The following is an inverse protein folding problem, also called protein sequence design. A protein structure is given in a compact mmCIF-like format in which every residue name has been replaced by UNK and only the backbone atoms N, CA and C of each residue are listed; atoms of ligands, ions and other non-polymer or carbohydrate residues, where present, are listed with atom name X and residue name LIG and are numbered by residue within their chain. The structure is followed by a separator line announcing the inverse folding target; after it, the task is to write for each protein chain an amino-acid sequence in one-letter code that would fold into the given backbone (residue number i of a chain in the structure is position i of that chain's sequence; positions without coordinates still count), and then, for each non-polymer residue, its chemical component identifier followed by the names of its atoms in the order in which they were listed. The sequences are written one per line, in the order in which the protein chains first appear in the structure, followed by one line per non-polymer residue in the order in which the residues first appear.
data_IF_122123498053
#
_entry.id   IF_122123498053
#
_cell.length_a   1.000
_cell.length_b   1.000
_cell.length_c   1.000
_cell.angle_alpha   90.00
_cell.angle_beta   90.00
_cell.angle_gamma   90.00
#
_symmetry.space_group_name_H-M   'P 1'
#
loop_
_entity.id
_entity.type
_entity.pdbx_description
1 polymer ?
#
# COMPACT_ATOMS: atom_id res chain seq x y z
N UNK A 1 -4.94 -14.79 10.30
CA UNK A 1 -5.41 -15.56 11.65
C UNK A 1 -6.59 -15.00 12.46
N UNK A 2 -7.03 -13.30 12.29
CA UNK A 2 -8.02 -12.22 12.20
C UNK A 2 -9.02 -12.61 11.36
N UNK A 3 -8.47 -12.74 9.88
CA UNK A 3 -9.40 -13.24 9.32
C UNK A 3 -10.20 -14.65 9.61
N UNK A 4 -9.84 -15.70 9.58
CA UNK A 4 -10.72 -16.83 10.47
C UNK A 4 -11.20 -15.97 11.27
N UNK A 5 -10.96 -15.71 12.31
CA UNK A 5 -11.51 -15.23 13.69
C UNK A 5 -12.56 -14.74 13.47
N UNK A 6 -12.90 -14.00 12.17
CA UNK A 6 -13.98 -13.17 11.93
C UNK A 6 -15.16 -14.26 11.08
N UNK A 7 -14.28 -14.97 9.85
CA UNK A 7 -15.45 -16.24 9.43
C UNK A 7 -15.92 -17.71 10.46
N UNK A 8 -14.92 -17.61 11.80
CA UNK A 8 -15.53 -18.19 12.86
C UNK A 8 -16.82 -17.76 13.43
N UNK A 9 -16.56 -16.39 13.81
CA UNK A 9 -17.81 -15.62 14.15
C UNK A 9 -19.47 -15.93 13.50
N UNK A 10 -18.74 -15.21 11.72
CA UNK A 10 -19.77 -15.24 10.86
C UNK A 10 -20.83 -17.00 11.27
N UNK A 11 -19.64 -17.86 10.86
CA UNK A 11 -20.19 -19.49 11.27
C UNK A 11 -21.21 -19.37 12.34
N UNK A 12 -20.83 -19.27 13.92
CA UNK A 12 -21.31 -18.90 14.47
C UNK A 12 -22.75 -18.39 14.75
N UNK A 13 -23.45 -17.54 13.54
CA UNK A 13 -23.98 -16.42 13.30
C UNK A 13 -23.98 -15.08 14.61
N UNK A 14 -22.78 -15.00 14.75
CA UNK A 14 -22.87 -13.94 15.63
C UNK A 14 -22.20 -12.72 15.52
N UNK A 15 -22.14 -12.19 14.06
CA UNK A 15 -21.62 -11.25 13.04
C UNK A 15 -22.28 -11.93 11.38
N UNK A 16 -22.52 -10.90 10.77
CA UNK A 16 -22.61 -11.29 9.61
C UNK A 16 -21.27 -10.40 8.63
N UNK A 17 -20.38 -10.75 7.89
CA UNK A 17 -19.17 -9.90 7.04
C UNK A 17 -20.14 -9.25 6.50
N UNK A 18 -21.33 -9.21 5.84
CA UNK A 18 -22.24 -7.86 5.61
C UNK A 18 -22.54 -7.06 6.12
N UNK A 19 -22.73 -7.28 7.36
CA UNK A 19 -22.45 -5.59 8.78
C UNK A 19 -21.73 -5.11 8.28
N UNK A 20 -22.44 -3.60 8.43
CA UNK A 20 -21.82 -2.86 8.35
C UNK A 20 -21.35 -2.19 9.80
N UNK A 21 -19.92 -2.01 9.44
CA UNK A 21 -18.91 -2.08 10.56
C UNK A 21 -19.75 -0.58 11.76
N UNK A 22 -20.15 0.15 11.52
CA UNK A 22 -20.84 0.96 12.48
C UNK A 22 -21.74 0.48 13.54
N UNK A 23 -22.28 -0.90 13.06
CA UNK A 23 -22.70 -1.58 14.13
C UNK A 23 -22.07 -2.11 15.26
N UNK A 24 -21.06 -2.42 15.18
CA UNK A 24 -19.83 -2.40 16.48
C UNK A 24 -19.07 -1.29 16.55
N UNK A 25 -18.95 -0.78 15.73
CA UNK A 25 -18.24 0.28 15.57
C UNK A 25 -18.36 1.91 15.61
N UNK A 26 -19.37 2.35 16.71
CA UNK A 26 -20.73 3.59 16.57
C UNK A 26 -19.60 4.86 16.44
N UNK A 27 -18.67 4.80 17.05
CA UNK A 27 -17.50 6.15 17.05
C UNK A 27 -17.00 6.49 16.17
N UNK A 28 -17.15 5.78 14.93
CA UNK A 28 -17.12 6.25 13.68
C UNK A 28 -17.52 7.12 12.69
N UNK A 29 -16.75 7.77 12.11
CA UNK A 29 -17.90 9.14 11.19
C UNK A 29 -18.59 7.99 10.58
N UNK A 30 -19.66 8.81 9.40
CA UNK A 30 -20.15 8.70 8.67
C UNK A 30 -19.58 9.07 7.52
N UNK A 31 -18.97 8.40 6.66
CA UNK A 31 -17.94 8.59 5.90
C UNK A 31 -18.91 8.77 4.48
N UNK A 32 -20.50 9.43 4.79
CA UNK A 32 -21.27 8.62 4.07
C UNK A 32 -21.55 7.66 2.35
N UNK A 33 -20.75 6.75 3.27
CA UNK A 33 -20.98 5.44 2.60
C UNK A 33 -20.67 4.08 3.61
N UNK A 34 -21.21 3.22 3.60
CA UNK A 34 -21.10 2.21 4.29
C UNK A 34 -20.11 1.24 3.71
N UNK A 35 -19.34 1.15 4.95
CA UNK A 35 -18.71 0.02 5.22
C UNK A 35 -18.93 -1.33 5.99
N UNK A 36 -18.63 -2.34 5.50
CA UNK A 36 -19.59 -3.53 5.87
C UNK A 36 -17.60 -4.14 6.33
N UNK A 37 -17.71 -5.39 7.04
CA UNK A 37 -16.23 -5.82 7.58
C UNK A 37 -15.83 -6.99 6.73
N UNK A 38 -17.27 -7.28 5.40
CA UNK A 38 -16.06 -7.63 4.25
C UNK A 38 -15.21 -6.56 3.27
N UNK A 39 -15.42 -5.48 3.33
CA UNK A 39 -14.54 -4.41 3.01
C UNK A 39 -13.15 -4.13 4.29
N UNK A 40 -13.53 -4.60 4.68
CA UNK A 40 -12.23 -4.58 6.03
C UNK A 40 -11.61 -5.51 5.48
N UNK A 41 -11.98 -7.25 5.71
CA UNK A 41 -11.15 -8.34 4.93
C UNK A 41 -10.64 -8.62 3.85
N UNK A 42 -11.22 -7.57 2.64
CA UNK A 42 -10.76 -7.40 1.46
C UNK A 42 -9.94 -6.23 0.98
N UNK A 43 -9.40 -5.35 2.23
CA UNK A 43 -9.21 -4.26 2.10
C UNK A 43 -9.50 -3.23 1.01
N UNK A 44 -10.67 -3.11 1.08
CA UNK A 44 -11.63 -2.18 0.47
C UNK A 44 -12.44 -1.35 0.76
N UNK A 45 -11.99 -1.42 2.02
CA UNK A 45 -12.70 -0.23 2.99
C UNK A 45 -12.89 1.40 2.16
N UNK A 46 -11.39 1.56 1.57
CA UNK A 46 -11.38 3.15 1.86
C UNK A 46 -10.77 3.57 3.12
N UNK A 47 -10.50 2.98 3.60
CA UNK A 47 -9.60 3.58 5.33
C UNK A 47 -8.22 3.76 5.25
N UNK A 48 -7.89 4.59 5.44
CA UNK A 48 -6.15 5.14 5.72
C UNK A 48 -5.66 4.34 6.91
N UNK A 49 -4.57 3.32 6.37
CA UNK A 49 -3.49 2.95 6.68
C UNK A 49 -2.75 3.81 8.17
N UNK A 50 -2.44 2.66 8.94
CA UNK A 50 -1.70 3.35 10.33
C UNK A 50 -0.29 4.18 10.26
N UNK A 51 0.87 3.09 9.39
CA UNK A 51 1.92 4.02 9.32
C UNK A 51 2.37 5.16 8.68
N UNK A 52 1.68 4.84 7.56
CA UNK A 52 1.52 6.38 6.91
C UNK A 52 0.89 7.19 7.81
N UNK A 53 0.00 7.05 8.33
CA UNK A 53 -1.11 8.14 9.18
C UNK A 53 -0.21 8.86 10.49
N UNK A 54 0.37 7.65 10.75
CA UNK A 54 1.16 8.12 12.20
C UNK A 54 2.33 8.74 11.93
N UNK A 55 2.52 8.20 10.48
CA UNK A 55 4.09 9.15 10.60
C UNK A 55 3.88 10.63 9.89
N UNK A 56 2.75 10.85 9.19
CA UNK A 56 2.37 11.89 9.06
C UNK A 56 1.75 12.77 10.47
N UNK A 57 1.23 12.22 11.36
CA UNK A 57 0.82 12.52 12.03
C UNK A 57 2.18 13.16 13.37
N UNK A 58 3.59 12.52 12.59
CA UNK A 58 4.50 13.11 13.56
C UNK A 58 5.36 11.88 14.26
N UNK A 59 4.75 10.64 14.05
CA UNK A 59 5.38 9.50 15.02
C UNK A 59 6.28 9.02 13.98
N UNK A 60 7.79 8.52 14.98
CA UNK A 60 8.95 7.83 14.32
C UNK A 60 8.60 6.60 14.64
N UNK A 61 9.19 5.82 14.05
CA UNK A 61 10.03 4.62 14.26
C UNK A 61 10.15 4.23 16.07
N UNK A 62 9.84 3.61 16.32
CA UNK A 62 10.15 2.64 17.53
C UNK A 62 8.92 3.84 18.43
N UNK A 63 8.28 4.73 18.13
CA UNK A 63 7.21 4.87 19.00
C UNK A 63 6.33 3.76 19.31
N UNK A 64 5.71 4.37 20.64
CA UNK A 64 4.85 2.85 20.90
C UNK A 64 3.31 3.20 20.11
N UNK A 65 2.77 2.64 19.60
CA UNK A 65 1.53 2.72 18.63
C UNK A 65 1.09 1.35 18.82
N UNK A 66 -0.37 1.76 20.01
CA UNK A 66 -1.79 1.06 20.16
C UNK A 66 -2.77 0.90 19.39
N UNK A 67 -3.34 -0.26 19.76
CA UNK A 67 -4.74 -0.46 19.50
C UNK A 67 -6.22 1.11 19.38
N UNK A 68 -5.83 1.29 20.66
CA UNK A 68 -6.57 3.07 20.93
C UNK A 68 -6.11 3.89 19.96
N UNK A 69 -4.58 3.92 19.95
CA UNK A 69 -4.38 4.83 19.18
C UNK A 69 -4.75 4.96 17.29
N UNK A 70 -4.67 3.77 17.15
CA UNK A 70 -5.18 3.35 15.47
C UNK A 70 -7.15 3.99 15.95
N UNK A 71 -7.50 3.58 17.02
CA UNK A 71 -9.00 3.55 16.71
C UNK A 71 -9.29 5.39 17.41
N UNK A 72 -8.77 6.16 17.65
CA UNK A 72 -8.84 7.41 17.66
C UNK A 72 -8.37 7.93 16.86
N UNK A 73 -7.46 8.05 16.44
CA UNK A 73 -7.10 8.60 14.73
C UNK A 73 -8.28 8.32 13.87
N UNK A 74 -9.08 7.57 13.30
CA UNK A 74 -9.78 6.32 12.71
C UNK A 74 -10.98 7.11 13.12
N UNK A 75 -11.12 7.96 14.45
CA UNK A 75 -12.76 8.11 14.79
C UNK A 75 -12.45 9.44 14.37
N UNK A 76 -11.07 10.26 13.52
CA UNK A 76 -11.25 11.54 13.26
C UNK A 76 -11.10 11.71 11.82
N UNK A 77 -10.93 10.53 11.32
CA UNK A 77 -10.73 10.39 9.65
C UNK A 77 -12.06 11.14 8.87
N UNK A 78 -11.27 12.42 8.54
CA UNK A 78 -12.72 13.35 7.70
C UNK A 78 -12.92 12.59 6.30
N UNK A 79 -12.16 11.61 5.93
CA UNK A 79 -12.61 11.27 4.22
C UNK A 79 -12.04 9.93 4.09
N UNK A 80 -12.73 9.49 2.63
CA UNK A 80 -12.00 7.90 2.35
C UNK A 80 -11.06 8.13 1.08
N UNK A 81 -10.23 7.30 1.49
CA UNK A 81 -9.30 7.28 0.26
C UNK A 81 -10.36 7.05 -1.16
N UNK A 82 -10.94 6.30 -1.08
CA UNK A 82 -12.33 5.68 -2.40
C UNK A 82 -13.40 5.43 -1.78
N UNK A 83 -14.09 5.47 -2.57
CA UNK A 83 -15.81 4.70 -2.18
C UNK A 83 -15.67 2.89 -2.16
N UNK A 84 -15.92 2.71 -0.71
CA UNK A 84 -15.89 1.18 -0.45
C UNK A 84 -16.20 0.09 -1.76
N UNK A 85 -15.77 -0.83 -1.81
CA UNK A 85 -15.71 -1.40 -2.92
C UNK A 85 -14.96 -1.25 -4.13
N UNK A 86 -14.54 0.33 -4.65
CA UNK A 86 -14.56 0.67 -5.73
C UNK A 86 -12.59 0.40 -6.11
N UNK A 87 -11.93 0.23 -5.22
CA UNK A 87 -10.51 0.46 -5.72
C UNK A 87 -10.00 -1.04 -4.18
N UNK A 88 -8.73 -1.68 -4.67
CA UNK A 88 -8.03 -2.52 -3.44
C UNK A 88 -6.97 -1.59 -3.26
N UNK A 89 -6.93 -1.29 -1.54
CA UNK A 89 -5.59 -0.79 -1.29
C UNK A 89 -5.22 -1.53 0.03
N UNK A 90 -4.61 -2.00 0.44
CA UNK A 90 -4.11 -2.93 1.56
C UNK A 90 -3.94 -1.85 2.56
N UNK A 91 -4.38 -2.22 3.52
CA UNK A 91 -4.75 -1.24 5.38
C UNK A 91 -4.09 -1.99 6.48
N UNK A 92 -3.63 -1.59 7.02
CA UNK A 92 -3.01 -2.16 8.79
C UNK A 92 -4.84 -1.96 9.24
N UNK A 93 -5.24 -0.54 9.57
CA UNK A 93 -6.38 -0.46 9.98
C UNK A 93 -7.26 -0.97 9.70
N UNK A 94 -7.90 -1.87 8.84
CA UNK A 94 -8.72 -2.75 8.22
C UNK A 94 -8.43 -4.05 9.57
N UNK A 95 -7.69 -4.30 9.80
CA UNK A 95 -7.24 -5.86 10.31
C UNK A 95 -7.19 -5.39 11.58
N UNK A 96 -6.77 -4.04 12.22
CA UNK A 96 -6.69 -3.29 13.54
C UNK A 96 -8.39 -3.62 13.83
N UNK A 97 -9.03 -2.69 13.23
CA UNK A 97 -10.68 -2.65 13.55
C UNK A 97 -11.10 -3.88 13.49
N UNK A 98 -10.73 -5.13 12.75
CA UNK A 98 -11.21 -6.83 12.71
C UNK A 98 -10.90 -7.18 13.94
N UNK A 99 -9.84 -6.78 14.83
CA UNK A 99 -9.68 -7.35 16.06
C UNK A 99 -10.35 -6.66 17.05
N UNK A 100 -10.77 -5.05 16.94
CA UNK A 100 -11.88 -4.79 17.84
C UNK A 100 -13.09 -5.32 17.84
N UNK A 101 -13.63 -5.56 16.47
CA UNK A 101 -14.69 -6.03 16.45
C UNK A 101 -15.02 -7.95 16.91
N UNK A 102 -13.85 -8.52 16.93
CA UNK A 102 -13.90 -9.66 17.52
C UNK A 102 -14.22 -9.48 19.41
N UNK A 103 -13.32 -8.51 19.42
CA UNK A 103 -13.09 -8.41 21.32
C UNK A 103 -14.93 -7.66 21.45
N UNK A 104 -15.61 -6.61 20.66
CA UNK A 104 -16.58 -6.16 20.88
C UNK A 104 -18.04 -6.95 20.75
N UNK A 105 -18.72 -8.21 20.18
CA UNK A 105 -18.73 -9.17 19.64
C UNK A 105 -18.48 -10.21 20.76
N UNK A 106 -17.96 -10.60 21.22
CA UNK A 106 -16.90 -11.97 22.14
C UNK A 106 -16.93 -11.50 23.75
N UNK A 107 -16.69 -10.09 23.71
CA UNK A 107 -16.11 -9.39 24.90
C UNK A 107 -15.63 -9.82 25.89
N UNK A 108 -14.24 -10.55 24.89
CA UNK A 108 -13.12 -11.06 25.13
C UNK A 108 -11.73 -10.40 24.63
N UNK A 109 -10.59 -10.01 25.71
CA UNK A 109 -9.62 -9.61 24.60
C UNK A 109 -9.33 -10.29 23.46
N UNK A 110 -8.71 -9.99 22.39
CA UNK A 110 -8.29 -10.48 21.41
C UNK A 110 -7.76 -11.79 21.13
N UNK A 111 -6.41 -11.42 22.35
CA UNK A 111 -5.46 -12.35 22.71
C UNK A 111 -6.20 -13.61 22.78
N UNK A 112 -6.62 -13.81 23.98
CA UNK A 112 -7.46 -14.81 24.72
C UNK A 112 -8.85 -15.39 23.81
N UNK A 113 -9.06 -14.52 23.45
CA UNK A 113 -9.99 -15.23 22.02
C UNK A 113 -9.41 -16.12 21.10
N UNK A 114 -8.18 -15.56 20.53
CA UNK A 114 -7.93 -16.08 19.64
C UNK A 114 -6.50 -17.46 20.22
N UNK A 115 -6.34 -17.39 21.21
CA UNK A 115 -5.59 -18.56 22.08
C UNK A 115 -6.70 -19.64 22.12
N UNK A 116 -7.69 -19.24 22.51
CA UNK A 116 -8.86 -20.67 23.04
C UNK A 116 -9.75 -21.20 21.95
N UNK A 117 -9.88 -20.32 20.72
CA UNK A 117 -10.71 -20.72 19.89
C UNK A 117 -9.74 -20.94 18.44
N UNK A 118 -8.66 -20.55 18.27
CA UNK A 118 -7.72 -20.62 17.52
C UNK A 118 -6.95 -21.92 17.14
N UNK A 119 -5.66 -20.69 18.58
CA UNK A 119 -4.41 -21.77 18.21
C UNK A 119 -4.34 -23.12 19.13
N UNK A 120 -5.03 -22.71 20.44
CA UNK A 120 -5.19 -24.39 21.25
C UNK A 120 -6.03 -25.39 20.70
N UNK A 121 -7.27 -25.16 19.33
CA UNK A 121 -7.53 -26.35 19.06
C UNK A 121 -6.47 -26.54 17.73
N UNK A 122 -5.96 -25.82 17.34
CA UNK A 122 -5.09 -26.37 16.33
C UNK A 122 -3.86 -26.73 16.51
N UNK A 123 -3.99 -26.92 18.00
CA UNK A 123 -2.80 -27.91 18.64
C UNK A 123 -1.48 -26.20 18.84
N UNK A 124 -1.18 -25.12 18.04
CA UNK A 124 -0.54 -24.49 18.00
C UNK A 124 0.07 -23.62 19.28
N UNK A 125 0.99 -24.68 19.68
CA UNK A 125 1.34 -24.13 21.28
C UNK A 125 2.57 -23.27 21.87
N UNK A 126 3.23 -23.02 21.32
CA UNK A 126 4.12 -21.81 20.89
C UNK A 126 3.72 -20.63 20.10
N UNK A 127 2.25 -20.33 19.59
CA UNK A 127 1.68 -19.19 19.33
C UNK A 127 0.75 -18.70 20.22
N UNK A 128 1.31 -17.01 20.01
CA UNK A 128 0.44 -16.49 20.58
C UNK A 128 0.70 -14.44 19.80
N UNK A 129 -0.59 -13.90 20.86
CA UNK A 129 -0.44 -12.66 20.52
C UNK A 129 0.11 -11.71 21.46
N UNK A 130 1.62 -10.82 21.26
CA UNK A 130 1.81 -9.82 22.06
C UNK A 130 1.44 -8.43 21.69
N UNK A 131 1.24 -8.00 23.27
CA UNK A 131 -0.11 -7.00 23.51
C UNK A 131 0.66 -6.08 24.63
N UNK A 132 1.67 -6.35 24.68
CA UNK A 132 3.10 -5.80 25.62
C UNK A 132 4.16 -5.43 24.73
N UNK A 133 5.05 -5.76 23.68
CA UNK A 133 6.11 -5.84 23.13
C UNK A 133 7.36 -6.67 24.65
N UNK A 134 6.48 -7.00 25.83
CA UNK A 134 7.53 -7.69 26.77
C UNK A 134 7.25 -9.08 27.03
N UNK A 135 6.22 -10.04 26.33
CA UNK A 135 5.92 -11.06 26.33
C UNK A 135 7.34 -11.86 25.31
N UNK A 136 8.56 -12.56 26.35
CA UNK A 136 9.04 -13.15 25.94
C UNK A 136 9.32 -14.32 26.38
N UNK A 137 9.28 -15.42 25.43
CA UNK A 137 9.41 -16.76 26.03
C UNK A 137 10.98 -17.19 26.24
N UNK A 138 11.51 -18.18 26.37
CA UNK A 138 12.48 -19.03 26.05
C UNK A 138 13.51 -19.01 24.49
N UNK A 139 11.66 -19.09 24.11
CA UNK A 139 11.71 -19.59 22.25
C UNK A 139 11.27 -18.41 21.41
N UNK A 140 11.28 -16.98 21.69
CA UNK A 140 11.60 -16.17 21.08
C UNK A 140 12.77 -15.47 20.97
N UNK A 141 12.77 -15.31 19.52
CA UNK A 141 14.14 -14.95 19.07
C UNK A 141 14.53 -13.43 19.01
N UNK A 142 15.96 -13.21 19.12
CA UNK A 142 15.87 -11.21 19.00
C UNK A 142 15.52 -10.99 17.53
N UNK A 143 14.97 -10.07 17.41
CA UNK A 143 14.84 -9.37 15.92
C UNK A 143 16.15 -8.43 15.72
N UNK A 144 16.30 -8.58 14.43
CA UNK A 144 18.14 -7.59 14.27
C UNK A 144 18.03 -6.88 13.29
N UNK A 145 18.26 -5.55 13.07
CA UNK A 145 18.56 -4.98 12.05
C UNK A 145 20.25 -4.59 11.91
N UNK A 146 20.19 -4.11 10.42
CA UNK A 146 21.87 -4.06 9.69
C UNK A 146 22.11 -2.24 9.90
N UNK A 147 22.61 -1.87 10.80
CA UNK A 147 23.22 -0.66 10.99
C UNK A 147 23.99 -0.10 10.65
N UNK A 148 25.28 -0.91 9.92
CA UNK A 148 26.36 -0.54 9.10
C UNK A 148 26.23 -1.67 8.37
N UNK A 149 27.18 -1.82 7.26
CA UNK A 149 27.75 -3.09 6.55
C UNK A 149 28.29 -4.22 7.60
N UNK A 150 27.75 -5.46 7.49
CA UNK A 150 28.45 -6.27 8.44
C UNK A 150 27.68 -6.24 10.05
N UNK A 151 28.04 -5.15 10.22
CA UNK A 151 26.92 -4.80 11.78
C UNK A 151 25.39 -4.83 11.92
N UNK A 152 25.06 -5.89 13.18
CA UNK A 152 24.01 -5.98 13.17
C UNK A 152 23.63 -5.52 14.67
N UNK A 153 22.54 -4.96 15.19
CA UNK A 153 21.83 -4.17 16.26
C UNK A 153 20.55 -4.55 16.46
N UNK A 154 20.45 -5.30 17.69
CA UNK A 154 19.11 -5.52 18.11
C UNK A 154 17.87 -4.52 17.55
N UNK A 155 16.81 -4.84 16.40
CA UNK A 155 15.54 -3.99 16.47
C UNK A 155 14.99 -4.23 17.64
N UNK A 156 14.31 -2.68 17.50
CA UNK A 156 13.02 -2.41 18.13
C UNK A 156 11.63 -2.32 17.55
N UNK A 157 10.84 -3.69 18.28
CA UNK A 157 9.36 -3.67 17.57
C UNK A 157 8.27 -3.01 19.17
N UNK A 158 8.03 -2.07 18.33
CA UNK A 158 7.30 -0.82 19.78
C UNK A 158 5.76 -0.90 19.14
N UNK A 159 5.42 -1.49 17.73
CA UNK A 159 4.50 -1.27 17.70
C UNK A 159 3.36 -2.51 17.79
N UNK A 160 1.86 -1.95 18.67
CA UNK A 160 0.85 -2.88 19.14
C UNK A 160 -0.65 -2.36 18.22
N UNK A 161 -0.42 -2.91 17.13
CA UNK A 161 -1.17 -2.73 15.60
C UNK A 161 -1.80 -4.10 15.72
N UNK A 162 -2.51 -4.22 16.84
CA UNK A 162 -3.30 -5.99 17.09
C UNK A 162 -4.27 -6.44 15.94
N UNK A 163 -4.21 -7.41 15.14
CA UNK A 163 -4.94 -8.04 14.37
C UNK A 163 -5.01 -7.74 13.30
N UNK A 164 -3.62 -6.55 12.85
CA UNK A 164 -2.79 -6.28 11.60
C UNK A 164 -1.26 -7.30 11.96
N UNK A 165 -0.84 -7.28 12.87
CA UNK A 165 0.44 -7.97 13.21
C UNK A 165 0.48 -8.72 14.75
N UNK A 166 1.64 -8.77 15.39
CA UNK A 166 2.15 -8.79 16.51
C UNK A 166 1.39 -10.83 16.74
N UNK A 167 1.25 -11.67 15.73
CA UNK A 167 1.45 -13.32 16.14
C UNK A 167 2.64 -13.67 16.17
N UNK A 168 3.21 -14.15 17.20
CA UNK A 168 4.36 -14.59 17.49
C UNK A 168 4.08 -16.38 17.09
N UNK A 169 4.49 -17.05 16.52
CA UNK A 169 4.66 -18.35 15.91
C UNK A 169 6.10 -19.22 15.44
N UNK A 170 5.94 -20.70 15.73
CA UNK A 170 7.34 -21.34 14.92
C UNK A 170 6.69 -21.61 13.48
N UNK A 171 7.68 -21.99 12.44
CA UNK A 171 7.32 -22.88 11.84
C UNK A 171 6.67 -23.84 11.65
N UNK A 172 6.71 -24.56 12.76
CA UNK A 172 6.25 -26.19 13.39
C UNK A 172 4.94 -25.90 13.46
N UNK A 173 3.97 -24.89 14.32
CA UNK A 173 2.66 -24.19 14.33
C UNK A 173 2.37 -24.05 13.13
N UNK A 174 3.10 -23.04 12.55
CA UNK A 174 2.03 -22.47 11.64
C UNK A 174 2.09 -23.59 10.12
N UNK A 175 2.78 -24.93 10.41
CA UNK A 175 2.67 -26.32 9.70
C UNK A 175 1.27 -26.96 9.98
N UNK A 176 0.67 -26.82 11.10
CA UNK A 176 -0.79 -26.95 11.55
C UNK A 176 -1.79 -26.01 11.06
N UNK A 177 -1.36 -25.01 11.09
CA UNK A 177 -2.48 -24.32 9.75
C UNK A 177 -2.32 -24.61 8.89
N UNK A 178 -1.32 -24.71 8.31
CA UNK A 178 -1.08 -24.92 6.62
C UNK A 178 -2.01 -25.98 6.40
N UNK A 179 -2.14 -27.45 7.16
CA UNK A 179 -2.60 -28.44 7.32
C UNK A 179 -4.09 -27.96 6.64
N UNK A 180 -4.47 -27.26 7.84
CA UNK A 180 -5.61 -27.06 7.70
C UNK A 180 -6.33 -26.92 6.58
N UNK A 181 -5.88 -25.33 5.59
CA UNK A 181 -5.77 -24.39 4.33
C UNK A 181 -6.10 -25.40 2.91
N UNK A 182 -5.10 -26.51 3.57
CA UNK A 182 -5.01 -28.22 2.34
C UNK A 182 -6.15 -28.98 2.19
N UNK A 183 -6.48 -29.57 3.76
CA UNK A 183 -7.58 -30.36 3.87
C UNK A 183 -8.25 -30.22 5.40
N UNK A 184 -8.88 -29.67 5.46
CA UNK A 184 -9.77 -28.39 7.06
C UNK A 184 -10.00 -29.90 7.26
N UNK A 185 -10.08 -30.15 8.42
CA UNK A 185 -11.09 -31.05 9.60
C UNK A 185 -12.63 -30.49 9.15
N UNK A 186 -13.09 -31.22 9.55
CA UNK A 186 -14.79 -30.70 9.26
C UNK A 186 -15.15 -29.19 10.22
N UNK A 187 -14.51 -29.42 11.20
CA UNK A 187 -14.55 -28.30 12.48
C UNK A 187 -13.87 -26.68 11.37
N UNK A 188 -13.31 -26.84 11.12
CA UNK A 188 -12.69 -25.56 10.31
C UNK A 188 -13.51 -25.29 8.85
N UNK A 189 -14.00 -26.03 7.97
CA UNK A 189 -14.06 -26.65 6.69
C UNK A 189 -14.51 -25.58 6.03
N UNK A 190 -16.00 -25.05 6.39
CA UNK A 190 -17.07 -24.28 6.77
C UNK A 190 -16.13 -22.75 6.48
N UNK A 191 -15.86 -22.21 7.61
CA UNK A 191 -14.76 -21.34 8.26
C UNK A 191 -13.64 -21.16 6.80
N UNK A 192 -12.62 -22.28 6.61
CA UNK A 192 -11.64 -21.80 5.73
C UNK A 192 -12.12 -21.61 3.95
N UNK A 193 -13.48 -22.12 3.63
CA UNK A 193 -13.98 -21.95 2.76
C UNK A 193 -14.53 -20.73 1.99
N UNK A 194 -14.72 -20.07 3.59
CA UNK A 194 -15.46 -18.96 3.60
C UNK A 194 -14.38 -18.23 2.99
N UNK A 195 -13.49 -17.97 4.43
CA UNK A 195 -12.16 -17.31 4.20
C UNK A 195 -11.35 -17.50 2.78
N UNK A 196 -11.65 -18.78 2.01
CA UNK A 196 -10.78 -17.97 0.82
C UNK A 196 -11.51 -17.33 -0.63
N UNK A 197 -12.71 -17.07 -0.10
CA UNK A 197 -13.89 -16.25 -1.26
C UNK A 197 -12.89 -14.70 -1.07
N UNK A 198 -13.32 -14.28 -2.66
CA UNK A 198 -12.87 -13.28 -2.96
C UNK A 198 -13.72 -12.64 -3.87
N UNK A 199 -14.02 -10.96 -3.31
CA UNK A 199 -15.26 -10.28 -4.09
C UNK A 199 -14.18 -9.52 -5.32
N UNK A 200 -15.22 -9.03 -6.43
CA UNK A 200 -14.98 -8.80 -7.35
C UNK A 200 -14.69 -6.77 -6.81
N UNK A 201 -14.82 -5.95 -7.36
CA UNK A 201 -14.48 -4.52 -7.32
C UNK A 201 -15.64 -3.76 -7.79
N UNK A 202 -16.53 -2.81 -8.15
CA UNK A 202 -17.10 -2.33 -8.11
C UNK A 202 -17.14 -2.10 -9.54
N UNK A 203 -16.46 -2.15 -10.34
CA UNK A 203 -15.66 -1.43 -11.14
C UNK A 203 -15.66 -3.27 -12.67
N UNK A 204 -15.92 -4.37 -11.87
CA UNK A 204 -16.12 -6.10 -12.34
C UNK A 204 -14.80 -6.64 -12.30
N UNK A 205 -13.33 -5.69 -12.09
CA UNK A 205 -11.86 -6.39 -11.69
C UNK A 205 -11.97 -7.29 -10.46
N UNK A 206 -11.24 -8.70 -10.99
CA UNK A 206 -10.80 -9.22 -9.69
C UNK A 206 -10.15 -8.88 -8.50
N UNK A 207 -10.63 -8.55 -7.17
CA UNK A 207 -9.54 -8.86 -6.21
C UNK A 207 -8.90 -10.22 -5.83
N UNK A 208 -7.60 -9.80 -5.53
CA UNK A 208 -6.43 -11.48 -5.30
C UNK A 208 -6.91 -11.86 -3.97
N UNK A 209 -6.84 -10.45 -3.23
CA UNK A 209 -7.29 -10.72 -1.49
C UNK A 209 -7.88 -11.26 -1.33
N UNK A 210 -8.57 -12.45 -0.13
CA UNK A 210 -9.44 -12.44 0.51
C UNK A 210 -8.93 -12.48 2.10
N UNK A 211 -9.35 -13.33 2.96
CA UNK A 211 -9.77 -13.24 4.49
C UNK A 211 -8.26 -13.61 4.58
N UNK A 212 -7.07 -12.26 4.55
CA UNK A 212 -5.83 -11.81 5.37
C UNK A 212 -5.05 -13.05 4.56
N UNK A 213 -5.66 -13.44 3.40
CA UNK A 213 -4.62 -14.48 2.27
C UNK A 213 -4.64 -13.33 0.83
N UNK A 214 -3.94 -14.00 0.05
CA UNK A 214 -3.42 -13.43 -1.09
C UNK A 214 -3.52 -14.89 -2.11
N UNK A 215 -4.26 -14.65 -2.88
CA UNK A 215 -4.40 -15.81 -3.98
C UNK A 215 -3.85 -15.35 -5.09
N UNK A 216 -2.68 -16.32 -5.67
CA UNK A 216 -1.63 -15.58 -7.43
C UNK A 216 -1.38 -16.78 -8.06
N UNK A 217 -0.89 -16.75 -9.28
CA UNK A 217 -0.24 -17.39 -9.40
C UNK A 217 1.22 -17.57 -9.39
N UNK A 218 2.29 -18.61 -9.05
CA UNK A 218 3.67 -18.15 -9.01
C UNK A 218 4.10 -19.71 -10.24
N UNK A 219 5.28 -19.17 -10.90
CA UNK A 219 5.58 -19.83 -12.04
C UNK A 219 4.62 -20.92 -12.82
N UNK A 220 3.03 -20.32 -12.61
CA UNK A 220 1.93 -21.18 -13.10
C UNK A 220 1.32 -22.34 -12.31
N UNK A 221 1.52 -21.85 -11.05
CA UNK A 221 0.78 -22.91 -9.96
C UNK A 221 -0.05 -21.88 -8.91
N UNK A 222 -0.86 -22.20 -8.90
CA UNK A 222 -2.10 -21.70 -7.75
C UNK A 222 -1.45 -21.38 -6.05
N UNK A 223 -1.06 -20.31 -5.99
CA UNK A 223 -0.50 -20.10 -4.57
C UNK A 223 -1.11 -19.54 -3.81
N UNK A 224 -1.69 -19.63 -2.36
CA UNK A 224 -2.19 -19.11 -1.49
C UNK A 224 -1.33 -18.62 -0.30
N UNK A 225 -0.86 -17.48 -0.10
CA UNK A 225 -0.35 -17.34 0.64
C UNK A 225 -0.44 -15.55 1.43
N UNK A 226 0.71 -15.50 2.14
CA UNK A 226 0.63 -13.94 2.93
C UNK A 226 2.08 -13.70 3.34
N UNK A 227 2.65 -12.37 3.45
CA UNK A 227 4.11 -12.26 4.07
C UNK A 227 3.82 -11.35 4.88
N UNK A 228 5.03 -11.08 6.08
CA UNK A 228 4.78 -10.20 6.88
C UNK A 228 6.64 -9.81 7.15
N UNK A 229 5.97 -8.09 7.29
CA UNK A 229 7.76 -7.72 7.74
C UNK A 229 7.10 -6.12 8.71
N UNK A 230 8.08 -6.75 9.79
CA UNK A 230 8.37 -5.48 10.88
C UNK A 230 9.55 -5.44 11.14
N UNK A 231 9.84 -4.17 11.88
CA UNK A 231 11.94 -3.86 12.08
C UNK A 231 12.46 -5.52 12.89
N UNK A 232 13.09 -5.89 11.99
CA UNK A 232 13.57 -7.51 12.69
C UNK A 232 12.99 -8.40 12.02
N UNK A 233 11.96 -8.67 11.87
CA UNK A 233 11.35 -10.03 11.43
C UNK A 233 10.92 -9.63 10.14
N UNK A 234 10.96 -10.99 9.15
CA UNK A 234 10.12 -11.19 8.22
C UNK A 234 9.77 -12.84 8.36
N UNK A 235 8.29 -12.87 7.71
CA UNK A 235 7.96 -13.90 7.26
C UNK A 235 7.04 -14.29 5.74
N UNK A 236 7.28 -15.84 5.66
CA UNK A 236 6.57 -16.08 4.13
C UNK A 236 5.81 -17.29 4.20
N UNK A 237 4.74 -17.31 3.89
CA UNK A 237 3.66 -18.66 4.61
C UNK A 237 3.05 -18.81 3.34
N UNK A 238 3.33 -19.79 2.81
CA UNK A 238 2.79 -20.07 0.81
C UNK A 238 2.67 -21.66 0.85
N UNK A 239 1.02 -21.67 0.59
CA UNK A 239 0.99 -22.54 0.03
C UNK A 239 0.34 -22.93 -1.65
N UNK A 240 0.09 -24.34 -1.78
CA UNK A 240 0.49 -24.31 -3.41
C UNK A 240 -0.61 -25.73 -3.37
N UNK A 241 -1.58 -25.61 -2.89
CA UNK A 241 -2.91 -26.62 -3.32
C UNK A 241 -2.83 -27.56 -3.87
N UNK A 242 -2.28 -27.52 -5.18
CA UNK A 242 -2.53 -28.23 -6.19
C UNK A 242 -1.20 -29.44 -6.48
N UNK A 243 -0.39 -29.01 -5.11
CA UNK A 243 1.08 -29.55 -5.70
C UNK A 243 1.38 -30.35 -3.76
N UNK A 244 0.00 -29.82 -3.33
CA UNK A 244 0.28 -30.32 -2.11
C UNK A 244 1.28 -29.93 -1.13
N UNK A 245 1.81 -28.46 -1.30
CA UNK A 245 2.98 -27.98 -0.70
C UNK A 245 2.89 -26.62 0.15
N UNK A 246 3.14 -27.17 1.18
CA UNK A 246 3.54 -26.28 2.16
C UNK A 246 4.72 -25.27 2.37
N UNK A 247 5.15 -23.74 2.28
CA UNK A 247 6.35 -23.45 2.44
C UNK A 247 6.24 -22.47 3.18
N UNK A 248 7.11 -22.14 4.62
CA UNK A 248 7.19 -21.43 5.40
C UNK A 248 8.69 -21.22 5.53
N UNK A 249 9.22 -19.81 5.77
CA UNK A 249 10.47 -19.40 5.84
C UNK A 249 10.17 -17.94 7.21
N UNK A 250 10.54 -18.13 8.23
CA UNK A 250 10.57 -17.10 9.20
C UNK A 250 12.10 -16.38 9.19
N UNK A 251 12.21 -15.63 9.34
CA UNK A 251 13.75 -14.78 9.18
C UNK A 251 13.82 -13.67 10.94
N UNK A 252 14.65 -13.60 11.80
CA UNK A 252 15.12 -12.50 12.62
C UNK A 252 15.34 -11.26 12.09
N UNK A 253 15.72 -11.00 10.81
CA UNK A 253 16.33 -9.82 9.61
C UNK A 253 15.66 -9.29 8.86
N UNK A 254 15.52 -8.23 8.85
CA UNK A 254 14.94 -7.55 7.44
C UNK A 254 15.76 -7.70 6.14
N UNK A 255 15.45 -8.28 5.69
CA UNK A 255 16.72 -8.60 4.34
C UNK A 255 15.59 -7.86 3.28
N UNK A 256 15.56 -6.66 2.70
CA UNK A 256 14.81 -6.57 1.37
C UNK A 256 15.05 -7.53 0.01
N UNK A 257 16.39 -7.91 -0.01
CA UNK A 257 16.33 -9.13 -0.83
C UNK A 257 15.90 -10.63 -0.31
N UNK A 258 15.21 -10.89 0.58
CA UNK A 258 14.94 -12.48 1.32
C UNK A 258 13.82 -12.75 0.22
N UNK A 259 12.87 -12.09 -0.05
CA UNK A 259 11.95 -11.82 -0.94
C UNK A 259 12.38 -13.13 -2.42
N UNK A 260 13.15 -12.34 -2.52
CA UNK A 260 13.35 -12.92 -4.36
C UNK A 260 14.22 -14.38 -4.28
N UNK A 261 15.48 -14.38 -2.92
CA UNK A 261 16.27 -15.57 -2.76
C UNK A 261 15.39 -16.63 -2.22
N UNK A 262 14.46 -16.08 -1.11
CA UNK A 262 12.54 -17.23 -1.19
C UNK A 262 12.04 -17.64 -2.43
N UNK A 263 12.32 -16.80 -3.03
CA UNK A 263 11.11 -17.33 -4.37
C UNK A 263 12.27 -18.18 -5.55
N UNK A 264 13.82 -17.92 -5.27
CA UNK A 264 14.20 -18.44 -5.78
C UNK A 264 14.74 -20.11 -5.41
N UNK A 265 14.71 -19.73 -4.26
CA UNK A 265 14.65 -21.60 -3.39
C UNK A 265 13.16 -22.18 -3.71
N UNK A 266 12.07 -21.79 -3.32
CA UNK A 266 10.57 -22.01 -3.43
C UNK A 266 10.34 -22.81 -4.95
N UNK A 267 11.00 -22.17 -6.35
CA UNK A 267 10.89 -22.29 -7.28
C UNK A 267 12.03 -24.14 -7.78
N UNK A 268 12.66 -24.72 -6.80
CA UNK A 268 13.55 -25.72 -6.49
C UNK A 268 12.08 -26.72 -6.36
N UNK A 269 11.41 -26.79 -5.95
CA UNK A 269 9.89 -27.20 -5.62
C UNK A 269 9.25 -27.42 -6.41
N UNK A 270 9.11 -26.50 -7.13
CA UNK A 270 7.90 -26.39 -8.30
C UNK A 270 8.21 -26.53 -9.82
N UNK A 271 7.30 -27.22 -10.08
CA UNK A 271 7.28 -27.12 -12.14
C UNK A 271 6.50 -26.09 -12.68
N UNK A 272 7.47 -25.41 -13.20
CA UNK A 272 7.00 -24.03 -14.18
C UNK A 272 6.39 -24.56 -15.33
N UNK A 273 4.98 -24.43 -14.95
CA UNK A 273 3.86 -23.88 -15.93
C UNK A 273 3.09 -22.93 -16.49
N UNK A 274 4.02 -21.97 -16.32
CA UNK A 274 3.88 -20.63 -17.00
C UNK A 274 3.50 -20.80 -18.28
N UNK A 275 2.37 -20.48 -18.75
CA UNK A 275 1.81 -20.72 -20.36
C UNK A 275 2.45 -18.95 -20.22
N UNK A 276 4.03 -18.86 -21.12
CA UNK A 276 4.16 -17.61 -21.73
C UNK A 276 3.63 -17.86 -23.01
N UNK A 277 2.79 -17.15 -23.75
CA UNK A 277 3.11 -16.68 -25.43
C UNK A 277 4.23 -16.22 -25.40
N UNK A 278 5.37 -16.36 -26.24
CA UNK A 278 6.27 -15.95 -26.71
C UNK A 278 5.72 -14.91 -27.88
N UNK A 279 4.66 -14.15 -27.63
CA UNK A 279 4.28 -13.15 -28.14
C UNK A 279 4.89 -11.77 -27.75
N UNK A 280 5.98 -12.22 -27.92
CA UNK A 280 7.15 -10.59 -28.54
C UNK A 280 6.31 -10.44 -30.11
N UNK A 281 5.01 -9.39 -30.21
CA UNK A 281 4.96 -9.53 -31.23
C UNK A 281 6.54 -8.41 -31.61
N UNK A 282 7.33 -8.68 -33.05
CA UNK A 282 7.83 -8.13 -33.42
C UNK A 282 7.16 -6.52 -34.03
N UNK A 283 7.21 -6.18 -33.22
CA UNK A 283 6.94 -4.56 -33.46
C UNK A 283 7.91 -3.74 -33.87
N UNK A 284 7.86 -3.49 -35.78
CA UNK A 284 8.92 -2.70 -36.73
C UNK A 284 8.47 -1.48 -36.45
N UNK A 285 9.77 -0.91 -35.84
CA UNK A 285 9.06 1.19 -35.16
C UNK A 285 8.83 1.70 -36.82
N UNK A 286 8.15 2.82 -37.08
CA UNK A 286 8.39 3.33 -38.52
C UNK A 286 9.33 4.31 -38.16
N UNK A 287 9.88 5.05 -38.94
CA UNK A 287 10.38 6.28 -38.96
C UNK A 287 9.63 7.31 -38.45
N UNK A 288 10.23 8.38 -37.32
CA UNK A 288 9.97 9.33 -36.88
C UNK A 288 9.26 10.18 -37.72
N UNK A 289 8.21 10.73 -37.53
CA UNK A 289 7.59 11.80 -38.35
C UNK A 289 7.71 13.19 -37.12
N UNK A 290 8.84 13.77 -37.25
CA UNK A 290 9.52 15.11 -36.80
C UNK A 290 8.08 15.86 -36.66
N UNK A 291 7.56 16.81 -37.65
CA UNK A 291 6.56 17.49 -37.84
C UNK A 291 5.57 17.22 -36.81
N UNK A 292 5.01 15.81 -36.71
CA UNK A 292 4.37 15.49 -35.39
C UNK A 292 4.91 15.38 -33.95
N UNK A 293 5.87 14.87 -34.08
CA UNK A 293 6.74 14.44 -32.66
C UNK A 293 6.73 15.76 -32.35
N UNK A 294 7.57 17.03 -32.77
CA UNK A 294 7.08 18.21 -31.98
C UNK A 294 6.51 18.39 -30.97
N UNK A 295 4.82 18.64 -31.66
CA UNK A 295 3.34 18.14 -30.88
C UNK A 295 3.29 18.08 -29.37
N UNK A 296 4.20 16.89 -29.14
CA UNK A 296 4.01 15.75 -27.92
C UNK A 296 5.34 16.33 -27.08
N UNK A 297 6.25 17.27 -27.57
CA UNK A 297 7.45 17.87 -26.51
C UNK A 297 6.67 18.69 -25.27
N UNK A 298 6.50 17.89 -24.54
CA UNK A 298 5.91 18.27 -23.15
C UNK A 298 6.61 18.12 -21.78
N UNK A 299 6.88 18.47 -20.94
CA UNK A 299 6.57 18.16 -19.89
C UNK A 299 4.91 18.00 -18.99
N UNK A 300 4.86 16.46 -18.87
CA UNK A 300 3.42 15.56 -18.30
C UNK A 300 3.41 15.40 -16.88
N UNK A 301 2.57 15.79 -16.36
CA UNK A 301 1.97 15.35 -15.03
C UNK A 301 1.16 14.39 -14.95
N UNK A 302 0.99 13.28 -14.00
CA UNK A 302 0.21 12.13 -13.50
C UNK A 302 -0.73 12.66 -12.12
N UNK A 303 -1.66 13.25 -12.33
CA UNK A 303 -2.63 13.55 -10.86
C UNK A 303 -2.72 12.53 -10.39
N UNK A 304 -2.81 11.03 -10.22
CA UNK A 304 -3.18 9.97 -10.03
C UNK A 304 -1.86 9.42 -9.33
N UNK A 305 -0.85 9.67 -9.65
CA UNK A 305 0.59 8.78 -9.46
C UNK A 305 1.34 10.20 -9.21
N UNK A 306 1.12 11.29 -8.82
CA UNK A 306 1.80 12.26 -8.34
C UNK A 306 3.22 12.58 -9.13
N UNK A 307 3.74 11.66 -10.08
CA UNK A 307 4.50 12.50 -10.68
C UNK A 307 4.62 12.61 -11.91
N UNK A 308 6.12 13.56 -12.51
CA UNK A 308 6.17 13.77 -14.14
C UNK A 308 7.04 12.95 -14.83
N UNK A 309 6.99 13.17 -16.41
CA UNK A 309 7.34 12.56 -17.50
C UNK A 309 7.80 14.26 -18.17
N UNK A 310 8.66 13.62 -18.88
CA UNK A 310 9.78 14.85 -19.57
C UNK A 310 9.22 14.34 -21.13
N UNK A 311 8.27 14.55 -22.08
CA UNK A 311 8.95 14.27 -23.36
C UNK A 311 10.09 15.09 -24.01
N UNK A 312 10.93 14.99 -24.76
CA UNK A 312 11.82 16.05 -25.86
C UNK A 312 12.13 15.15 -26.74
N UNK A 313 12.34 16.10 -27.97
CA UNK A 313 13.03 15.93 -29.10
C UNK A 313 14.96 15.87 -29.09
N UNK A 314 15.51 14.78 -29.27
CA UNK A 314 17.07 15.13 -29.43
C UNK A 314 17.33 14.66 -30.75
N UNK A 315 17.87 15.29 -31.57
CA UNK A 315 18.09 14.49 -32.74
C UNK A 315 16.78 14.29 -33.83
N UNK A 316 17.40 13.08 -34.41
CA UNK A 316 15.63 12.35 -34.59
C UNK A 316 14.84 10.96 -33.55
N UNK A 317 15.00 11.26 -32.39
CA UNK A 317 14.69 10.59 -31.32
C UNK A 317 13.63 11.33 -30.44
N UNK A 318 12.46 11.02 -30.14
CA UNK A 318 11.79 11.44 -28.93
C UNK A 318 12.24 10.43 -27.56
N UNK A 319 12.46 11.41 -26.66
CA UNK A 319 13.46 10.67 -25.52
C UNK A 319 11.76 11.14 -24.24
N UNK A 320 11.70 9.86 -23.55
CA UNK A 320 10.50 9.58 -22.78
C UNK A 320 11.49 9.66 -21.50
N UNK A 321 11.74 10.58 -20.49
CA UNK A 321 12.43 10.87 -19.51
C UNK A 321 11.62 11.00 -18.20
N UNK A 322 12.51 10.06 -17.36
CA UNK A 322 11.41 9.70 -16.08
C UNK A 322 11.98 10.61 -14.60
N UNK A 323 11.81 10.91 -13.17
CA UNK A 323 12.59 11.88 -12.55
C UNK A 323 13.91 11.52 -11.76
N UNK A 324 14.57 10.27 -12.24
CA UNK A 324 15.38 9.47 -11.55
C UNK A 324 16.70 9.68 -12.65
N UNK A 325 16.64 10.42 -13.72
CA UNK A 325 16.94 10.69 -14.76
C UNK A 325 16.82 10.00 -15.92
N UNK A 326 16.42 8.47 -15.54
CA UNK A 326 16.51 7.42 -16.76
C UNK A 326 15.67 7.50 -17.81
N UNK A 327 16.09 7.61 -19.10
CA UNK A 327 14.93 8.23 -20.39
C UNK A 327 15.49 6.66 -21.40
N UNK A 328 14.17 6.78 -22.39
CA UNK A 328 13.83 5.11 -23.08
C UNK A 328 13.44 5.92 -24.31
N UNK A 329 13.93 5.62 -25.31
CA UNK A 329 13.78 6.13 -26.59
C UNK A 329 12.17 5.61 -27.67
N UNK A 330 11.02 6.64 -27.56
CA UNK A 330 9.94 6.44 -28.00
C UNK A 330 9.76 6.20 -29.27
N UNK A 331 10.01 5.18 -30.32
CA UNK A 331 9.95 4.38 -31.63
C UNK A 331 8.55 4.43 -31.55
N UNK A 332 8.13 5.05 -32.71
CA UNK A 332 7.26 5.23 -33.44
C UNK A 332 6.37 3.73 -33.51
N UNK A 333 5.43 3.70 -33.77
CA UNK A 333 4.48 2.19 -34.16
C UNK A 333 3.52 2.80 -35.36
N UNK A 334 2.76 4.02 -34.77
CA UNK A 334 1.92 4.83 -35.76
C UNK A 334 1.43 5.79 -35.33
N UNK A 335 1.11 7.23 -36.09
CA UNK A 335 0.57 8.07 -36.03
C UNK A 335 1.01 9.09 -34.54
N UNK A 336 0.16 8.58 -33.27
CA UNK A 336 0.35 9.16 -32.03
C UNK A 336 0.49 8.15 -30.94
N UNK A 337 0.72 6.37 -31.32
CA UNK A 337 1.13 5.00 -30.87
C UNK A 337 2.79 5.61 -30.99
N UNK A 338 3.57 4.88 -29.78
CA UNK A 338 4.99 4.64 -29.40
C UNK A 338 4.81 3.86 -28.61
N UNK A 339 6.28 2.97 -28.82
CA UNK A 339 6.91 1.78 -27.71
C UNK A 339 7.82 2.92 -27.35
N UNK A 340 8.10 1.95 -25.78
CA UNK A 340 9.03 2.30 -25.30
C UNK A 340 10.45 1.38 -25.25
N UNK A 341 11.55 1.73 -26.29
CA UNK A 341 12.62 0.97 -26.27
C UNK A 341 13.46 1.06 -25.25
N UNK A 342 14.33 -0.04 -25.04
CA UNK A 342 15.39 -0.45 -23.94
C UNK A 342 14.72 -0.76 -22.86
N UNK A 343 13.31 -1.10 -23.10
CA UNK A 343 12.44 -2.28 -21.66
C UNK A 343 12.05 -3.11 -22.60
N UNK A 344 11.06 -4.19 -21.88
CA UNK A 344 10.24 -5.24 -22.78
C UNK A 344 9.49 -3.90 -23.54
N UNK A 345 9.15 -4.60 -24.49
CA UNK A 345 8.35 -3.79 -25.91
C UNK A 345 6.75 -4.36 -25.61
N UNK A 346 6.49 -4.44 -24.43
CA UNK A 346 5.26 -4.32 -24.35
C UNK A 346 4.38 -2.79 -24.14
N UNK A 347 5.14 -1.91 -23.29
CA UNK A 347 4.85 -0.50 -22.71
C UNK A 347 4.17 0.08 -23.99
N UNK A 348 3.25 0.68 -24.26
CA UNK A 348 2.83 1.48 -25.28
C UNK A 348 2.65 3.33 -24.47
N UNK A 349 3.02 3.66 -25.47
CA UNK A 349 2.41 5.39 -25.15
C UNK A 349 2.03 6.04 -26.24
N UNK A 350 0.83 6.28 -26.10
CA UNK A 350 -0.46 7.36 -26.77
C UNK A 350 -0.78 8.72 -26.83
N UNK A 351 -0.24 9.35 -27.57
CA UNK A 351 -0.56 10.85 -27.36
C UNK A 351 -2.43 11.21 -27.76
N UNK A 352 -2.87 11.62 -26.92
CA UNK A 352 -4.15 11.65 -27.37
C UNK A 352 -4.65 13.33 -27.15
N UNK A 353 -5.20 14.08 -28.12
CA UNK A 353 -6.09 15.26 -28.25
C UNK A 353 -7.31 15.32 -27.17
N UNK A 354 -7.93 15.87 -26.48
CA UNK A 354 -8.27 16.10 -25.37
C UNK A 354 -8.99 17.48 -25.15
N UNK A 355 -10.04 17.93 -26.45
CA UNK A 355 -10.53 19.43 -25.91
C UNK A 355 -9.36 20.55 -26.15
N UNK A 356 -8.23 19.66 -27.28
CA UNK A 356 -7.20 20.70 -27.78
C UNK A 356 -5.85 21.11 -26.55
N UNK A 357 -5.91 19.66 -25.56
CA UNK A 357 -4.97 19.84 -24.99
C UNK A 357 -4.16 18.11 -25.46
N UNK A 358 -3.00 18.24 -25.57
CA UNK A 358 -2.49 16.36 -26.08
C UNK A 358 -1.90 15.72 -25.05
N UNK A 359 -2.46 14.88 -24.11
CA UNK A 359 -2.47 14.01 -22.76
C UNK A 359 -1.72 12.80 -24.05
N UNK A 360 -0.78 12.38 -22.79
CA UNK A 360 -0.06 11.05 -22.76
C UNK A 360 -0.32 10.22 -21.85
N UNK A 361 -1.08 9.24 -22.31
CA UNK A 361 -1.16 7.67 -22.17
C UNK A 361 -0.27 7.03 -22.14
N UNK A 362 -0.06 6.05 -21.11
CA UNK A 362 1.14 5.14 -20.76
C UNK A 362 0.22 3.57 -20.76
N UNK A 363 0.58 2.46 -21.37
CA UNK A 363 0.17 1.01 -20.94
C UNK A 363 0.67 0.23 -21.13
N UNK A 364 1.03 -0.50 -19.93
CA UNK A 364 1.91 -1.60 -19.51
C UNK A 364 1.10 -3.12 -19.77
N UNK A 365 0.82 -3.85 -20.85
CA UNK A 365 0.54 -4.90 -20.94
C UNK A 365 -1.26 -4.74 -20.12
N UNK A 366 -1.49 -5.72 -19.02
CA UNK A 366 -2.92 -5.21 -18.86
C UNK A 366 -3.15 -5.01 -17.67
N UNK A 367 -1.55 -3.97 -17.03
CA UNK A 367 -2.05 -3.10 -16.24
C UNK A 367 -2.97 -1.91 -16.63
N UNK A 368 -3.89 -1.20 -15.61
CA UNK A 368 -4.55 -0.06 -15.85
C UNK A 368 -3.60 0.82 -16.54
N UNK A 369 -4.05 1.81 -17.47
CA UNK A 369 -3.77 2.56 -18.37
C UNK A 369 -3.21 4.06 -17.13
N UNK A 370 -1.81 4.84 -17.65
CA UNK A 370 -1.64 5.66 -16.73
C UNK A 370 -1.78 7.24 -17.50
N UNK A 371 -2.82 7.99 -17.00
CA UNK A 371 -2.61 9.13 -17.82
C UNK A 371 -2.20 10.47 -17.29
N UNK A 372 -1.60 11.02 -18.09
CA UNK A 372 -0.53 12.80 -17.64
C UNK A 372 -1.43 13.60 -18.49
N UNK A 373 -1.12 14.76 -18.31
CA UNK A 373 -1.67 15.90 -18.76
C UNK A 373 -0.52 16.66 -18.58
N UNK A 374 -0.25 17.71 -20.07
CA UNK A 374 0.96 18.74 -20.15
C UNK A 374 0.92 19.76 -19.14
N UNK A 375 1.99 19.88 -18.52
CA UNK A 375 1.53 21.30 -17.41
C UNK A 375 3.25 22.18 -18.04
N UNK A 376 3.29 23.02 -17.09
CA UNK A 376 4.00 24.53 -17.01
C UNK A 376 5.27 24.02 -15.79
N UNK A 377 6.41 23.29 -16.35
CA UNK A 377 7.30 23.22 -15.32
C UNK A 377 8.09 24.50 -14.92
N UNK A 378 7.73 25.26 -15.08
CA UNK A 378 8.69 26.54 -14.66
C UNK A 378 9.15 27.05 -13.11
N UNK A 379 9.51 27.64 -12.90
CA UNK A 379 9.94 27.46 -11.29
C UNK A 379 9.26 28.89 -10.88
N UNK A 380 8.87 28.70 -9.81
CA UNK A 380 7.79 28.99 -9.23
C UNK A 380 8.59 30.73 -8.80
N UNK A 381 7.85 32.18 -9.28
CA UNK A 381 8.65 33.02 -8.67
C UNK A 381 8.77 33.11 -7.24
N UNK A 382 9.74 34.52 -6.57
CA UNK A 382 9.61 34.43 -5.37
C UNK A 382 8.55 34.75 -4.39
N UNK A 383 7.74 35.31 -4.85
CA UNK A 383 6.85 35.32 -4.08
C UNK A 383 5.40 34.36 -4.39
N UNK A 384 5.45 33.70 -5.22
CA UNK A 384 4.72 32.20 -5.68
C UNK A 384 5.29 31.25 -4.48
N UNK A 385 6.90 31.35 -4.21
CA UNK A 385 7.23 30.50 -3.51
C UNK A 385 6.91 30.87 -1.64
N UNK A 386 6.80 32.46 -1.34
CA UNK A 386 6.52 32.85 -0.43
C UNK A 386 4.99 32.89 0.23
N UNK A 387 4.26 32.81 -0.85
CA UNK A 387 3.05 32.27 -0.39
C UNK A 387 2.66 30.88 0.60
N UNK A 388 3.07 29.95 -0.03
CA UNK A 388 3.54 28.48 0.27
C UNK A 388 3.65 28.52 1.95
N UNK A 389 4.13 29.85 2.39
CA UNK A 389 4.70 30.03 3.69
C UNK A 389 3.51 30.37 5.00
N UNK A 390 3.58 29.59 5.75
CA UNK A 390 2.74 29.73 7.17
C UNK A 390 2.60 28.24 7.83
N UNK A 391 1.91 28.56 8.95
CA UNK A 391 1.21 27.40 10.36
C UNK A 391 0.24 26.33 9.15
N UNK A 392 0.47 25.73 9.37
CA UNK A 392 -0.66 24.33 8.65
C UNK A 392 -1.17 23.18 9.74
N UNK A 393 -2.78 23.11 9.70
CA UNK A 393 -2.56 22.28 10.95
C UNK A 393 -3.97 21.28 10.24
N UNK A 394 -4.23 19.82 10.79
CA UNK A 394 -4.13 18.93 10.57
C UNK A 394 -5.42 18.88 11.76
N UNK A 395 -6.82 19.25 11.63
CA UNK A 395 -7.85 18.64 12.23
C UNK A 395 -7.98 17.06 12.88
N UNK A 396 -7.60 16.27 11.91
CA UNK A 396 -7.51 15.24 11.66
C UNK A 396 -6.87 14.36 11.92
N UNK A 397 -5.50 14.44 12.00
CA UNK A 397 -3.94 14.47 12.65
C UNK A 397 -3.67 14.64 14.17
N UNK A 398 -4.95 16.03 14.42
CA UNK A 398 -4.35 17.21 15.51
C UNK A 398 -2.50 17.04 15.75
N UNK A 399 -2.22 17.46 14.44
CA UNK A 399 -1.18 18.35 14.30
C UNK A 399 -0.19 19.65 13.20
N UNK A 400 0.48 20.20 13.56
CA UNK A 400 1.05 21.04 12.99
C UNK A 400 2.50 21.26 11.87
N UNK A 401 2.44 21.39 10.92
CA UNK A 401 3.34 22.31 10.02
C UNK A 401 3.85 23.26 9.78
N UNK A 402 5.09 23.37 9.88
CA UNK A 402 5.35 24.99 9.82
C UNK A 402 5.96 24.94 8.32
N UNK A 403 5.68 25.26 7.50
CA UNK A 403 6.12 25.88 5.96
C UNK A 403 6.97 27.58 5.78
N UNK A 404 8.16 27.38 5.01
CA UNK A 404 8.96 28.98 5.30
C UNK A 404 9.72 28.29 3.96
N UNK A 405 10.75 29.97 3.67
CA UNK A 405 11.31 29.97 2.45
C UNK A 405 12.57 30.27 3.28
N UNK A 406 13.79 30.06 2.77
CA UNK A 406 15.08 30.51 3.38
C UNK A 406 16.14 30.43 2.48
N UNK A 407 17.33 30.56 2.45
CA UNK A 407 18.25 30.61 1.60
C UNK A 407 18.64 29.19 0.86
N UNK A 408 18.38 28.15 1.27
CA UNK A 408 18.14 26.88 0.35
C UNK A 408 16.89 26.59 -0.16
N UNK A 409 15.78 27.32 0.07
CA UNK A 409 14.50 27.21 -0.70
C UNK A 409 13.16 26.61 0.28
N UNK A 410 12.22 25.72 0.03
CA UNK A 410 10.65 25.81 0.39
C UNK A 410 11.54 24.80 1.66
N UNK A 411 10.90 25.19 3.04
CA UNK A 411 11.41 24.23 4.31
C UNK A 411 10.24 23.98 5.01
N UNK A 412 10.52 22.84 5.37
CA UNK A 412 9.02 22.16 6.30
C UNK A 412 10.07 22.16 7.81
N UNK A 413 8.78 22.17 8.68
CA UNK A 413 9.34 22.02 10.38
C UNK A 413 8.05 21.26 10.93
N UNK A 414 8.30 20.00 11.96
CA UNK A 414 7.26 19.58 12.50
C UNK A 414 8.10 19.00 13.60
N UNK A 415 6.98 19.46 15.02
CA UNK A 415 7.86 19.34 16.51
C UNK A 415 8.97 18.42 16.51
N UNK A 416 8.13 17.08 16.17
CA UNK A 416 8.63 15.44 15.82
C UNK A 416 9.74 15.17 14.99
N UNK A 417 9.79 15.34 14.30
CA UNK A 417 10.41 15.83 12.95
C UNK A 417 11.67 16.80 12.45
N UNK A 418 11.82 17.50 13.11
CA UNK A 418 12.35 18.80 12.78
C UNK A 418 12.18 19.55 11.81
N UNK A 419 13.61 20.12 11.04
CA UNK A 419 13.57 20.38 9.62
C UNK A 419 14.32 19.45 8.25
N UNK A 420 12.91 19.67 7.56
CA UNK A 420 12.88 19.09 6.72
C UNK A 420 13.04 19.88 4.98
N UNK A 421 14.05 19.49 4.29
CA UNK A 421 13.35 20.21 2.95
C UNK A 421 12.08 19.75 1.94
N UNK A 422 11.72 20.63 1.68
CA UNK A 422 10.86 20.53 0.95
C UNK A 422 11.07 20.98 -1.10
N UNK A 423 10.50 19.84 -1.94
CA UNK A 423 11.08 20.44 -3.52
C UNK A 423 9.54 20.60 -4.07
N UNK A 424 9.62 21.81 -4.76
CA UNK A 424 8.87 22.16 -5.72
C UNK A 424 8.49 21.50 -6.59
N UNK A 425 7.43 20.58 -7.05
CA UNK A 425 7.48 19.56 -8.14
C UNK A 425 6.80 20.41 -9.32
N UNK A 426 6.25 21.19 -8.79
CA UNK A 426 5.08 22.15 -10.03
C UNK A 426 4.21 23.41 -9.27
N UNK A 427 3.87 24.03 -9.70
CA UNK A 427 3.12 25.25 -8.95
C UNK A 427 1.51 24.59 -8.24
N UNK A 428 1.53 24.83 -6.92
CA UNK A 428 0.65 24.60 -5.80
C UNK A 428 1.05 22.83 -6.03
N UNK A 429 2.35 22.11 -6.01
CA UNK A 429 2.66 20.48 -5.80
C UNK A 429 3.66 20.74 -5.22
N UNK A 430 4.25 19.95 -4.18
CA UNK A 430 5.80 20.01 -3.33
C UNK A 430 5.51 18.33 -3.00
N UNK A 431 6.84 17.96 -2.86
CA UNK A 431 7.24 16.69 -2.21
C UNK A 431 8.47 17.47 -0.96
N UNK A 432 7.89 16.26 0.49
CA UNK A 432 8.63 16.62 1.23
C UNK A 432 9.61 15.64 1.39
N UNK A 433 10.58 16.05 0.76
CA UNK A 433 11.67 15.01 0.85
C UNK A 433 11.62 13.23 0.82
N UNK A 434 10.32 12.84 -0.32
CA UNK A 434 10.55 11.62 -0.83
C UNK A 434 9.33 11.18 0.49
N UNK A 435 8.89 11.78 1.81
CA UNK A 435 7.71 11.61 2.56
C UNK A 435 6.62 11.22 1.94
N UNK A 436 5.92 12.51 1.79
CA UNK A 436 4.91 12.61 0.86
C UNK A 436 4.66 13.92 0.00
N UNK A 437 3.54 13.85 -1.41
CA UNK A 437 3.72 14.68 -2.07
C UNK A 437 2.00 15.30 -1.03
N UNK A 438 2.41 16.55 -1.34
CA UNK A 438 1.29 17.82 -0.95
C UNK A 438 0.70 18.57 -2.20
N UNK A 439 -0.48 19.08 -2.23
CA UNK A 439 -1.18 19.81 -3.80
C UNK A 439 -1.95 20.85 -2.60
N UNK A 440 -1.27 22.32 -2.90
CA UNK A 440 -1.97 23.64 -2.62
C UNK A 440 -3.26 23.91 -3.04
N UNK A 441 -4.09 24.36 -2.08
CA UNK A 441 -5.58 24.71 -2.78
C UNK A 441 -5.25 26.29 -2.28
N UNK A 442 -6.02 27.11 -3.41
CA UNK A 442 -6.11 28.59 -3.38
C UNK A 442 -7.66 29.11 -3.20
N UNK A 443 -7.77 30.48 -2.63
CA UNK A 443 -9.26 30.63 -2.49
C UNK A 443 -8.63 31.69 -4.19
N UNK A 444 -10.50 32.10 -4.06
CA UNK A 444 -10.14 32.91 -5.64
C UNK A 444 -9.61 34.08 -5.94
N UNK A 445 -9.29 34.74 -4.73
CA UNK A 445 -8.13 35.66 -5.15
C UNK A 445 -6.48 34.96 -5.02
N UNK A 446 -6.56 34.06 -5.20
CA UNK A 446 -5.12 33.41 -5.35
C UNK A 446 -4.44 33.02 -3.90
N UNK A 447 -4.92 33.27 -2.58
CA UNK A 447 -4.44 33.26 -1.77
C UNK A 447 -4.34 31.52 -1.27
N UNK A 448 -3.22 31.22 -0.72
CA UNK A 448 -3.54 30.02 -0.36
C UNK A 448 -4.16 29.66 0.90
N UNK A 449 -5.35 28.62 0.90
CA UNK A 449 -6.19 28.52 2.68
C UNK A 449 -5.47 27.41 2.77
N UNK A 450 -4.64 26.45 2.37
CA UNK A 450 -4.38 24.67 2.82
C UNK A 450 -3.69 24.09 1.89
N UNK A 451 -3.58 22.85 2.28
CA UNK A 451 -2.63 21.86 1.29
C UNK A 451 -3.46 20.44 1.71
N UNK A 452 -3.80 20.13 0.52
CA UNK A 452 -3.54 18.28 0.98
C UNK A 452 -2.31 17.34 0.60
N UNK A 453 -2.07 16.55 1.41
CA UNK A 453 -1.36 15.40 1.80
C UNK A 453 -1.58 13.95 1.36
N UNK A 454 -0.71 13.32 0.09
CA UNK A 454 -1.24 12.24 -0.29
C UNK A 454 0.42 11.28 -0.02
N UNK A 455 0.27 9.75 0.35
CA UNK A 455 0.96 9.11 0.73
C UNK A 455 0.39 7.77 -0.28
N UNK A 456 1.17 6.54 -0.18
CA UNK A 456 1.02 5.52 -0.73
C UNK A 456 -0.66 5.15 -0.52
N UNK A 457 -0.52 4.93 0.99
CA UNK A 457 -2.15 4.27 1.82
C UNK A 457 -2.93 5.62 2.07
N UNK A 458 -2.50 6.53 2.10
CA UNK A 458 -3.27 8.13 2.69
C UNK A 458 -2.85 9.31 1.53
N UNK A 459 -4.21 9.24 1.70
CA UNK A 459 -4.96 9.93 0.19
C UNK A 459 -5.38 11.06 0.75
N UNK A 460 -5.19 12.66 0.51
CA UNK A 460 -5.59 13.94 0.59
C UNK A 460 -5.96 14.21 2.04
N UNK A 461 -5.09 13.65 2.80
CA UNK A 461 -4.96 14.84 4.18
C UNK A 461 -5.28 15.86 4.54
N UNK A 462 -6.20 16.20 4.89
CA UNK A 462 -5.92 17.87 4.70
C UNK A 462 -5.11 18.52 5.70
N UNK A 463 -4.49 20.25 5.58
CA UNK A 463 -4.10 20.64 6.37
C UNK A 463 -4.96 22.27 5.77
N UNK A 464 -5.15 22.84 6.94
CA UNK A 464 -6.17 24.11 6.70
C UNK A 464 -4.71 25.04 7.28
N UNK A 465 -4.48 26.28 6.76
CA UNK A 465 -4.00 27.50 7.05
C UNK A 465 -4.15 28.01 7.93
N UNK A 466 -3.20 28.67 8.62
CA UNK A 466 -3.99 29.21 10.70
C UNK A 466 -3.61 30.59 9.89
#
# INVERSE_FOLDING_TARGET
FTGLGIALLHEDGKLSIDDSIQMYLSELPNFGHTITIRHLLHHTSGLRSTPELFALAGWRDGDPIRTEDVFNFMCKQQDLNFAPGSEFMYSNTNYVLLAIIIERVTKQHFSDWMKSNVFDPLGMTNTYVDESNLHRTANTTTPYMEENENQFVSAQNSSLDIGASNVYSSAADLMKWMKQLNNPDKKWESAIELMLTKDSLTNGMSNEYAFGLIEDEYLGNKRIFHTGGIPGYLSFVMNFPDEQLSFIVLTNYLDFKAHQRIEMLLSLFLKDRSHKPNNTEHIIPAPLNLNQAEKYVANYWSHSKNYARSVYLENDTLWYLRPNGSKSPLLQIEDSVFILGGIKATVRVQFRDQDGVICMHVKDGEKAEQNFVPYDNSPPTSPELDAYGGVYYSPELETSYTIYVNNEGLMGYHSRHGYFPIEVLKKGVVNWSGMAVSKYKFDDAGKVIGFSVTMDRVKDVWFMKK
#
